data_IF_562632506764
#
_entry.id   IF_562632506764
#
_cell.length_a   1.000
_cell.length_b   1.000
_cell.length_c   1.000
_cell.angle_alpha   90.00
_cell.angle_beta   90.00
_cell.angle_gamma   90.00
#
_symmetry.space_group_name_H-M   'P 1'
#
loop_
_entity.id
_entity.type
_entity.pdbx_description
1 polymer ?
#
# COMPACT_ATOMS: atom_id res chain seq x y z
N UNK A 1 -30.03 -41.73 28.62
CA UNK A 1 -29.49 -41.04 27.46
C UNK A 1 -29.19 -42.16 26.00
N UNK A 2 -29.31 -41.79 25.18
CA UNK A 2 -29.90 -42.48 24.02
C UNK A 2 -28.46 -43.13 23.28
N UNK A 3 -27.47 -44.31 22.69
CA UNK A 3 -26.29 -44.25 21.94
C UNK A 3 -26.40 -43.39 20.91
N UNK A 4 -27.40 -42.56 20.45
CA UNK A 4 -26.88 -41.47 19.31
C UNK A 4 -26.72 -41.07 19.68
N UNK A 5 -26.55 -40.03 20.83
CA UNK A 5 -26.24 -38.88 21.59
C UNK A 5 -24.78 -39.05 21.80
N UNK A 6 -24.33 -40.02 22.25
CA UNK A 6 -22.58 -40.60 22.55
C UNK A 6 -22.08 -40.19 21.28
N UNK A 7 -22.81 -41.30 19.86
CA UNK A 7 -22.23 -41.14 19.05
C UNK A 7 -21.53 -39.87 17.98
N UNK A 8 -22.90 -39.10 18.42
CA UNK A 8 -22.95 -37.51 17.99
C UNK A 8 -21.92 -36.84 18.54
N UNK A 9 -21.51 -37.24 19.69
CA UNK A 9 -20.60 -36.25 20.57
C UNK A 9 -19.27 -36.58 20.06
N UNK A 10 -18.80 -38.07 20.13
CA UNK A 10 -18.18 -38.49 19.39
C UNK A 10 -17.54 -38.19 18.44
N UNK A 11 -17.90 -37.87 17.18
CA UNK A 11 -17.71 -37.38 15.84
C UNK A 11 -17.64 -36.13 15.66
N UNK A 12 -18.42 -35.45 17.01
CA UNK A 12 -17.72 -33.79 17.04
C UNK A 12 -16.37 -33.65 17.48
N UNK A 13 -15.87 -34.38 18.42
CA UNK A 13 -14.72 -34.24 19.14
C UNK A 13 -14.08 -34.71 18.24
N UNK A 14 -13.90 -35.81 17.82
CA UNK A 14 -13.01 -36.69 16.40
C UNK A 14 -12.65 -35.02 15.43
N UNK A 15 -13.93 -34.54 14.87
CA UNK A 15 -13.83 -33.42 14.06
C UNK A 15 -13.26 -32.05 14.50
N UNK A 16 -13.06 -31.60 16.09
CA UNK A 16 -12.77 -31.06 16.63
C UNK A 16 -10.78 -31.11 17.03
N UNK A 17 -10.75 -32.08 16.92
CA UNK A 17 -9.61 -32.71 17.01
C UNK A 17 -8.21 -32.40 16.10
N UNK A 18 -9.38 -33.06 14.68
CA UNK A 18 -8.61 -32.53 13.49
C UNK A 18 -8.40 -31.13 13.25
N UNK A 19 -9.27 -29.99 13.60
CA UNK A 19 -9.38 -29.05 13.28
C UNK A 19 -8.34 -27.95 13.99
N UNK A 20 -8.48 -28.68 15.19
CA UNK A 20 -7.20 -28.48 16.33
C UNK A 20 -5.60 -28.71 15.63
N UNK A 21 -5.25 -30.20 15.38
CA UNK A 21 -4.31 -30.45 14.57
C UNK A 21 -3.92 -29.48 13.10
N UNK A 22 -5.03 -29.03 12.13
CA UNK A 22 -4.79 -28.14 11.02
C UNK A 22 -4.26 -26.60 11.59
N UNK A 23 -4.77 -26.58 12.92
CA UNK A 23 -4.69 -24.82 13.27
C UNK A 23 -3.25 -25.09 13.96
N UNK A 24 -2.74 -25.70 14.89
CA UNK A 24 -1.53 -26.13 15.14
C UNK A 24 -0.20 -26.18 13.94
N UNK A 25 -0.63 -26.76 13.14
CA UNK A 25 0.73 -27.06 11.65
C UNK A 25 0.21 -25.84 11.31
N UNK A 26 -0.95 -24.64 11.09
CA UNK A 26 -0.79 -24.15 10.36
C UNK A 26 -0.18 -22.52 11.38
N UNK A 27 -0.19 -22.84 12.54
CA UNK A 27 0.61 -21.67 13.40
C UNK A 27 2.51 -22.29 13.15
N UNK A 28 2.43 -23.56 13.81
CA UNK A 28 4.18 -24.02 13.40
C UNK A 28 4.60 -23.16 12.03
N UNK A 29 3.70 -23.65 10.93
CA UNK A 29 4.05 -22.72 9.65
C UNK A 29 4.51 -21.68 9.47
N UNK A 30 3.72 -20.93 10.52
CA UNK A 30 3.66 -18.87 10.59
C UNK A 30 4.79 -18.47 11.60
N UNK A 31 4.84 -19.72 12.81
CA UNK A 31 6.16 -19.45 13.48
C UNK A 31 7.03 -19.73 12.83
N UNK A 32 7.75 -20.38 12.08
CA UNK A 32 8.97 -20.86 11.31
C UNK A 32 8.77 -19.61 10.32
N UNK A 33 7.85 -19.18 9.15
CA UNK A 33 8.27 -18.09 8.46
C UNK A 33 8.10 -16.91 9.54
N UNK A 34 7.72 -16.88 11.09
CA UNK A 34 8.70 -15.72 11.87
C UNK A 34 10.14 -15.52 12.07
N UNK A 35 10.19 -17.07 12.30
CA UNK A 35 11.71 -17.18 13.02
C UNK A 35 12.37 -17.51 12.22
N UNK A 36 12.45 -17.60 10.75
CA UNK A 36 13.04 -17.84 9.43
C UNK A 36 13.50 -16.09 9.49
N UNK A 37 14.55 -15.63 9.60
CA UNK A 37 14.62 -13.94 8.87
C UNK A 37 15.01 -14.21 7.66
N UNK A 38 14.10 -12.92 7.05
CA UNK A 38 14.41 -12.85 5.16
C UNK A 38 15.93 -13.11 5.13
N UNK A 39 16.34 -14.34 3.83
CA UNK A 39 17.35 -14.58 3.66
C UNK A 39 18.04 -13.06 3.00
N UNK A 40 17.53 -12.27 3.10
CA UNK A 40 18.46 -11.02 2.25
C UNK A 40 18.94 -10.32 3.53
N UNK A 41 19.66 -9.89 3.21
CA UNK A 41 20.91 -9.38 4.36
C UNK A 41 20.17 -7.65 4.46
N UNK A 42 20.66 -7.77 5.94
CA UNK A 42 20.33 -6.06 6.14
C UNK A 42 20.24 -5.01 5.73
N UNK A 43 19.24 -3.90 5.31
CA UNK A 43 19.55 -2.70 4.14
C UNK A 43 20.96 -1.96 4.86
N UNK A 44 21.74 -1.52 3.58
CA UNK A 44 22.60 -0.52 4.02
C UNK A 44 22.12 0.58 4.24
N UNK A 45 22.50 1.53 4.83
CA UNK A 45 22.45 3.09 5.11
C UNK A 45 21.68 3.50 3.57
N UNK A 46 22.52 3.45 2.61
CA UNK A 46 22.67 4.08 1.30
C UNK A 46 21.63 3.60 0.46
N UNK A 47 21.00 2.02 0.81
CA UNK A 47 19.77 1.39 0.51
C UNK A 47 18.35 2.36 0.87
N UNK A 48 18.26 2.31 2.46
CA UNK A 48 17.72 2.81 2.84
C UNK A 48 17.13 4.71 2.28
N UNK A 49 18.35 5.51 2.38
CA UNK A 49 18.23 6.74 2.01
C UNK A 49 17.44 6.79 0.88
N UNK A 50 18.21 6.06 -0.52
CA UNK A 50 17.69 6.15 -1.38
C UNK A 50 16.35 5.30 -2.26
N UNK A 51 16.08 5.12 -1.39
CA UNK A 51 14.39 3.98 -0.55
C UNK A 51 13.16 5.38 -0.61
N UNK A 52 14.21 5.84 0.45
CA UNK A 52 13.45 7.26 1.14
C UNK A 52 13.07 8.63 0.31
N UNK A 53 14.40 8.83 -0.63
CA UNK A 53 14.33 9.76 -1.21
C UNK A 53 13.40 9.57 -2.80
N UNK A 54 13.56 8.69 -2.86
CA UNK A 54 12.59 8.03 -4.30
C UNK A 54 11.17 7.98 -3.61
N UNK A 55 10.81 7.44 -2.92
CA UNK A 55 9.72 7.59 -2.53
C UNK A 55 8.81 8.83 -1.91
N UNK A 56 9.56 9.28 -1.33
CA UNK A 56 9.30 11.10 -1.06
C UNK A 56 8.83 11.94 -2.12
N UNK A 57 9.63 11.62 -3.35
CA UNK A 57 9.95 11.97 -4.36
C UNK A 57 8.82 12.07 -4.99
N UNK A 58 8.25 10.52 -4.98
CA UNK A 58 6.94 9.78 -5.43
C UNK A 58 5.51 10.87 -5.16
N UNK A 59 5.96 10.51 -3.75
CA UNK A 59 4.77 11.20 -2.78
C UNK A 59 4.18 12.43 -3.09
N UNK A 60 4.98 13.32 -3.54
CA UNK A 60 5.07 14.98 -3.64
C UNK A 60 4.39 14.78 -5.05
N UNK A 61 5.00 13.92 -5.94
CA UNK A 61 4.39 14.16 -7.43
C UNK A 61 2.82 13.98 -7.23
N UNK A 62 2.22 12.34 -6.48
CA UNK A 62 1.48 11.99 -6.52
C UNK A 62 0.09 12.94 -5.36
N UNK A 63 0.56 13.79 -4.80
CA UNK A 63 0.06 15.05 -4.47
C UNK A 63 0.01 15.88 -5.27
N UNK A 64 0.83 16.73 -5.71
CA UNK A 64 0.41 17.28 -7.01
C UNK A 64 0.22 17.02 -8.27
N UNK A 65 0.02 16.03 -8.41
CA UNK A 65 -0.61 15.38 -9.52
C UNK A 65 -2.63 15.03 -9.49
N UNK A 66 -2.82 14.79 -7.88
CA UNK A 66 -3.89 14.94 -7.36
C UNK A 66 -4.72 16.02 -7.22
N UNK A 67 -3.32 17.11 -6.98
CA UNK A 67 -4.53 18.34 -6.89
C UNK A 67 -4.69 19.21 -7.87
N UNK A 68 -3.62 18.90 -8.97
CA UNK A 68 -4.07 19.38 -10.43
C UNK A 68 -5.64 18.52 -11.03
N UNK A 69 -6.02 17.40 -10.64
CA UNK A 69 -6.99 16.43 -10.77
C UNK A 69 -8.43 16.95 -9.87
N UNK A 70 -7.61 17.40 -8.68
CA UNK A 70 -8.72 17.99 -7.98
C UNK A 70 -9.56 19.52 -8.56
N UNK A 71 -8.68 20.32 -8.91
CA UNK A 71 -8.98 21.37 -9.59
C UNK A 71 -10.09 21.24 -11.29
N UNK A 72 -9.86 20.49 -12.29
CA UNK A 72 -10.61 19.75 -13.06
C UNK A 72 -12.26 18.79 -12.87
N UNK A 73 -11.87 18.04 -11.62
CA UNK A 73 -12.94 17.17 -10.65
C UNK A 73 -14.08 17.38 -10.99
N UNK A 74 -15.06 16.49 -11.82
CA UNK A 74 -16.87 17.11 -11.97
C UNK A 74 -17.52 15.80 -11.27
N UNK A 75 -16.71 14.81 -10.87
CA UNK A 75 -17.41 13.71 -10.20
C UNK A 75 -17.29 13.87 -8.30
N UNK A 76 -18.59 14.05 -8.02
CA UNK A 76 -18.76 14.75 -6.39
C UNK A 76 -17.77 13.17 -5.50
N UNK A 77 -18.11 11.97 -5.54
CA UNK A 77 -17.75 10.64 -5.02
C UNK A 77 -16.25 10.84 -5.43
N UNK A 78 -15.57 10.81 -6.58
CA UNK A 78 -13.85 11.28 -7.16
C UNK A 78 -13.59 11.92 -6.32
N UNK A 79 -14.18 13.46 -6.49
CA UNK A 79 -13.81 14.54 -5.60
C UNK A 79 -13.39 14.55 -3.53
N UNK A 80 -14.09 13.73 -3.44
CA UNK A 80 -14.42 13.56 -2.00
C UNK A 80 -13.14 12.47 -1.50
N UNK A 81 -12.85 11.71 -2.27
CA UNK A 81 -11.98 10.37 -1.82
C UNK A 81 -10.30 10.98 -2.48
N UNK A 82 -10.39 12.25 -3.80
CA UNK A 82 -9.17 12.45 -4.04
C UNK A 82 -8.72 13.56 -3.13
N UNK A 83 -9.81 14.44 -1.78
CA UNK A 83 -9.20 15.18 -1.38
C UNK A 83 -8.68 14.69 -0.02
N UNK A 84 -8.91 13.43 0.16
CA UNK A 84 -8.41 12.68 1.27
C UNK A 84 -6.85 12.23 0.90
N UNK A 85 -6.57 11.64 -0.69
CA UNK A 85 -5.37 11.06 -0.82
C UNK A 85 -4.71 12.28 -0.77
N UNK A 86 -4.95 13.23 -1.77
CA UNK A 86 -4.09 14.18 -1.82
C UNK A 86 -3.03 14.61 -0.74
N UNK A 87 -3.79 14.87 0.74
CA UNK A 87 -3.16 15.00 1.97
C UNK A 87 -2.68 14.18 2.48
N UNK A 88 -3.22 12.74 2.58
CA UNK A 88 -1.70 11.49 2.74
C UNK A 88 -0.45 11.90 2.10
N UNK A 89 -0.50 11.85 0.73
CA UNK A 89 0.51 11.91 -0.05
C UNK A 89 1.17 13.32 0.04
N UNK A 90 1.19 14.04 0.41
CA UNK A 90 1.82 15.85 0.87
C UNK A 90 2.11 15.64 2.48
N UNK A 91 1.59 14.36 3.17
CA UNK A 91 1.99 14.61 4.49
C UNK A 91 2.88 13.31 4.34
N UNK A 92 3.12 12.06 3.91
CA UNK A 92 3.76 10.76 3.78
C UNK A 92 5.34 11.63 2.71
N UNK A 93 4.99 12.44 1.67
CA UNK A 93 6.61 13.44 1.36
C UNK A 93 7.11 14.26 2.84
N UNK A 94 6.00 14.41 3.35
CA UNK A 94 6.92 15.36 4.36
C UNK A 94 7.42 14.76 5.78
N UNK A 95 6.85 13.51 6.12
CA UNK A 95 7.29 12.60 6.65
C UNK A 95 8.55 11.82 6.03
N UNK A 96 8.75 11.44 5.39
CA UNK A 96 9.96 11.10 4.79
C UNK A 96 11.05 12.02 4.21
N UNK A 97 10.59 13.06 4.11
CA UNK A 97 11.56 14.40 4.02
C UNK A 97 12.02 14.51 5.52
N UNK A 98 11.46 14.50 6.21
CA UNK A 98 12.25 14.92 8.06
C UNK A 98 12.93 13.78 8.08
N UNK A 99 12.41 12.22 7.95
CA UNK A 99 13.09 10.90 8.27
C UNK A 99 14.58 11.15 7.30
N UNK A 100 14.54 11.51 6.05
CA UNK A 100 15.91 11.41 5.70
C UNK A 100 16.91 12.57 6.20
N UNK A 101 16.20 13.60 6.71
CA UNK A 101 17.23 14.37 7.40
C UNK A 101 17.78 14.25 8.88
N UNK A 102 16.86 12.89 9.27
CA UNK A 102 17.08 12.81 10.67
C UNK A 102 18.14 11.37 10.87
N UNK A 103 18.14 10.93 9.48
CA UNK A 103 19.36 10.02 9.18
C UNK A 103 20.46 10.64 8.60
N UNK A 104 20.70 11.82 8.88
CA UNK A 104 21.65 12.75 8.28
C UNK A 104 22.12 12.89 6.49
N UNK A 105 20.86 12.46 5.70
CA UNK A 105 20.92 12.81 4.61
C UNK A 105 19.68 14.04 4.21
N UNK A 106 20.26 14.40 2.69
CA UNK A 106 19.60 15.50 2.18
C UNK A 106 18.22 14.55 0.86
N UNK A 107 17.34 15.39 0.92
CA UNK A 107 16.78 15.18 0.19
C UNK A 107 17.04 15.78 -1.45
N UNK A 108 16.97 14.71 -2.08
CA UNK A 108 18.04 15.65 -3.78
C UNK A 108 17.32 15.28 -4.66
N UNK A 109 16.63 13.55 -4.45
CA UNK A 109 15.86 13.24 -6.08
C UNK A 109 15.01 13.86 -6.16
N UNK A 110 15.33 14.54 -7.56
CA UNK A 110 13.98 15.39 -8.49
C UNK A 110 13.94 14.40 -9.39
N UNK A 111 12.36 14.11 -9.96
CA UNK A 111 12.24 13.35 -10.72
C UNK A 111 12.69 13.65 -11.90
N UNK A 112 12.40 13.21 -12.94
CA UNK A 112 12.27 14.24 -14.36
C UNK A 112 11.68 15.19 -14.71
N UNK A 113 11.50 16.36 -14.91
CA UNK A 113 10.66 17.40 -14.86
C UNK A 113 9.72 17.07 -16.13
N UNK A 114 9.95 16.57 -17.28
CA UNK A 114 9.24 15.76 -18.54
C UNK A 114 7.95 14.95 -18.14
N UNK A 115 8.63 14.01 -16.86
CA UNK A 115 7.98 12.60 -16.31
C UNK A 115 6.56 13.93 -15.96
N UNK A 116 7.10 14.74 -14.79
CA UNK A 116 5.99 15.48 -13.64
C UNK A 116 5.75 16.17 -14.45
N UNK A 117 5.68 17.27 -15.49
CA UNK A 117 4.79 18.09 -16.27
C UNK A 117 3.86 17.32 -16.56
N UNK A 118 4.29 15.56 -17.43
CA UNK A 118 3.38 14.89 -18.20
C UNK A 118 2.07 14.10 -17.30
N UNK A 119 2.33 13.84 -15.78
CA UNK A 119 1.90 13.00 -14.77
C UNK A 119 0.73 14.48 -14.95
N UNK A 120 0.97 15.70 -14.22
CA UNK A 120 0.13 16.88 -13.43
C UNK A 120 -0.87 17.19 -15.08
N UNK A 121 -0.26 17.32 -16.29
CA UNK A 121 -0.97 17.32 -17.47
C UNK A 121 -2.35 16.10 -17.69
N UNK A 122 -1.72 15.03 -17.75
CA UNK A 122 -2.81 13.98 -17.93
C UNK A 122 -4.07 14.14 -16.63
N UNK A 123 -3.46 14.57 -15.86
CA UNK A 123 -4.62 13.91 -14.57
C UNK A 123 -5.46 15.53 -14.33
N UNK A 124 -4.73 16.51 -14.61
CA UNK A 124 -5.03 18.12 -14.65
C UNK A 124 -5.80 18.45 -16.12
N UNK A 125 -6.24 17.45 -17.06
CA UNK A 125 -6.77 17.86 -18.35
C UNK A 125 -8.46 17.36 -18.43
N UNK A 126 -9.04 18.49 -18.72
CA UNK A 126 -10.69 18.25 -18.52
C UNK A 126 -10.96 17.70 -19.95
N UNK A 127 -10.01 16.93 -20.56
CA UNK A 127 -10.47 16.26 -21.60
C UNK A 127 -10.85 14.76 -21.65
N UNK A 128 -10.21 14.11 -20.20
CA UNK A 128 -10.48 12.64 -20.20
C UNK A 128 -11.51 13.02 -18.57
N UNK A 129 -12.33 12.09 -18.85
CA UNK A 129 -13.20 11.70 -17.63
C UNK A 129 -13.03 11.92 -16.46
N UNK A 130 -13.17 11.84 -15.00
CA UNK A 130 -12.93 10.84 -14.22
C UNK A 130 -12.69 9.75 -13.82
N UNK A 131 -14.03 9.45 -14.98
CA UNK A 131 -14.15 7.65 -14.79
C UNK A 131 -12.92 7.39 -15.79
N UNK A 132 -12.52 7.67 -16.85
CA UNK A 132 -11.45 7.25 -17.28
C UNK A 132 -9.98 7.18 -16.85
N UNK A 133 -9.98 8.46 -16.36
CA UNK A 133 -8.72 8.46 -15.33
C UNK A 133 -8.42 7.52 -13.98
N UNK A 134 -9.49 7.14 -13.35
CA UNK A 134 -9.74 6.22 -12.73
C UNK A 134 -9.53 4.63 -13.44
N UNK A 135 -10.06 4.55 -14.20
CA UNK A 135 -9.80 3.18 -15.44
C UNK A 135 -8.25 3.05 -15.72
N UNK A 136 -7.71 4.45 -16.22
CA UNK A 136 -6.38 4.66 -16.45
C UNK A 136 -5.19 4.14 -15.31
N UNK A 137 -5.72 4.58 -14.24
CA UNK A 137 -4.85 4.57 -12.66
C UNK A 137 -4.92 3.01 -12.54
N UNK A 138 -6.17 2.10 -12.60
CA UNK A 138 -6.36 0.61 -12.11
C UNK A 138 -5.75 -0.38 -13.51
N UNK A 139 -5.75 0.12 -14.47
CA UNK A 139 -5.21 -0.85 -15.15
C UNK A 139 -3.40 -0.80 -14.98
N UNK A 140 -2.95 -0.04 -14.59
CA UNK A 140 -1.58 0.31 -14.05
C UNK A 140 -1.21 0.23 -12.89
N UNK A 141 -2.16 -0.16 -11.87
CA UNK A 141 -2.15 -0.51 -10.52
C UNK A 141 -2.95 -1.79 -10.18
N UNK A 142 -3.22 -3.11 -10.96
CA UNK A 142 -4.21 -3.57 -11.28
C UNK A 142 -4.21 -4.69 -9.24
N UNK A 143 -2.88 -4.69 -8.92
CA UNK A 143 -2.79 -5.22 -7.53
C UNK A 143 -2.50 -4.36 -6.38
N UNK A 144 -2.67 -3.79 -5.17
CA UNK A 144 -1.82 -3.05 -4.14
C UNK A 144 -0.70 -3.85 -3.56
N UNK A 145 -1.28 -5.00 -3.21
CA UNK A 145 -0.18 -5.84 -2.62
C UNK A 145 1.07 -5.91 -3.07
N UNK A 146 0.85 -6.57 -4.85
CA UNK A 146 2.14 -6.18 -5.98
C UNK A 146 2.93 -4.61 -5.81
N UNK A 147 2.25 -3.37 -5.80
CA UNK A 147 3.08 -2.07 -5.46
C UNK A 147 3.30 -2.24 -4.27
N UNK A 148 2.72 -2.86 -3.07
CA UNK A 148 3.66 -2.17 -1.71
C UNK A 148 4.39 -2.84 -1.17
N UNK A 149 4.71 -4.35 -2.67
CA UNK A 149 5.94 -5.25 -1.56
C UNK A 149 7.14 -4.59 -1.61
N UNK A 150 7.68 -3.61 -2.33
CA UNK A 150 9.12 -3.59 -2.48
C UNK A 150 9.15 -2.11 -0.76
N UNK A 151 8.12 -1.99 -0.59
CA UNK A 151 8.14 -1.16 0.56
C UNK A 151 8.18 -2.14 2.14
N UNK A 152 7.06 -2.76 2.13
CA UNK A 152 7.31 -4.11 3.13
C UNK A 152 8.64 -4.75 3.34
N UNK A 153 9.24 -5.16 2.03
CA UNK A 153 10.23 -5.78 1.74
C UNK A 153 11.87 -4.89 2.56
N UNK A 154 11.44 -4.00 2.37
CA UNK A 154 12.32 -3.06 2.55
C UNK A 154 12.31 -2.53 4.15
N UNK A 155 10.99 -2.68 4.90
CA UNK A 155 10.54 -2.83 6.33
C UNK A 155 10.92 -3.96 6.71
N UNK A 156 11.17 -4.76 6.40
CA UNK A 156 11.31 -6.55 6.92
C UNK A 156 12.82 -6.28 7.13
N UNK A 157 13.84 -5.52 6.37
CA UNK A 157 15.46 -5.13 6.16
C UNK A 157 15.57 -4.50 7.62
N UNK A 158 15.13 -3.32 8.50
CA UNK A 158 15.27 -2.77 8.73
C UNK A 158 15.32 -2.83 10.89
N UNK A 159 15.72 -4.56 10.86
CA UNK A 159 15.95 -4.04 12.14
C UNK A 159 16.15 -3.46 13.38
N UNK A 160 17.19 -2.91 13.10
CA UNK A 160 18.19 -1.77 13.81
C UNK A 160 17.30 -0.36 13.46
N UNK A 161 16.68 0.19 12.47
CA UNK A 161 15.70 1.28 12.36
C UNK A 161 14.30 1.05 12.62
N UNK A 162 14.01 0.83 13.78
CA UNK A 162 12.29 0.74 13.97
C UNK A 162 11.38 1.83 13.40
N UNK A 163 12.35 2.76 13.87
CA UNK A 163 11.18 4.72 13.31
C UNK A 163 11.43 4.18 11.87
N UNK A 164 12.15 3.98 11.48
CA UNK A 164 11.77 3.88 9.56
C UNK A 164 11.20 2.50 9.10
N UNK A 165 11.48 1.81 10.25
CA UNK A 165 11.14 0.31 9.77
C UNK A 165 8.91 0.74 9.87
N UNK A 166 8.67 1.04 11.01
CA UNK A 166 7.32 1.23 11.46
C UNK A 166 6.64 2.68 10.64
N UNK A 167 7.37 3.50 10.03
CA UNK A 167 7.11 4.80 9.36
C UNK A 167 6.58 4.06 7.93
N UNK A 168 8.08 3.59 7.68
CA UNK A 168 7.63 2.76 6.62
C UNK A 168 5.86 1.54 6.26
N UNK A 169 5.64 0.96 7.35
CA UNK A 169 4.79 -0.10 7.47
C UNK A 169 3.41 0.79 7.21
N UNK A 170 3.84 1.96 7.93
CA UNK A 170 1.99 3.17 8.24
C UNK A 170 1.65 3.66 7.15
N UNK A 171 2.97 3.95 6.59
CA UNK A 171 2.64 4.69 4.68
C UNK A 171 2.02 3.32 3.78
N UNK A 172 2.48 2.02 3.67
CA UNK A 172 2.10 1.56 3.30
C UNK A 172 0.55 1.00 2.92
N UNK A 173 0.18 0.84 4.79
CA UNK A 173 -0.83 0.86 4.70
C UNK A 173 -2.33 1.61 4.26
N UNK A 174 -1.88 2.90 4.31
CA UNK A 174 -2.17 4.14 4.13
C UNK A 174 -2.40 4.27 2.35
N UNK A 175 -1.29 3.85 1.70
CA UNK A 175 -1.31 3.71 0.06
C UNK A 175 -2.38 2.41 -0.21
N UNK A 176 -2.06 0.61 0.67
CA UNK A 176 -3.40 0.22 0.18
C UNK A 176 -4.84 0.63 0.19
N UNK A 177 -5.01 1.80 1.35
CA UNK A 177 -6.31 2.16 1.35
C UNK A 177 -6.72 2.96 0.14
N UNK A 178 -5.79 3.74 0.13
CA UNK A 178 -6.13 4.56 -1.26
C UNK A 178 -5.85 3.78 -3.04
N UNK A 179 -5.15 2.99 -3.00
CA UNK A 179 -5.62 2.00 -3.86
C UNK A 179 -6.76 1.25 -3.79
N UNK A 180 -7.51 0.88 -2.85
CA UNK A 180 -8.72 0.11 -2.68
C UNK A 180 -9.60 0.97 -2.75
N UNK A 181 -9.35 2.39 -2.00
CA UNK A 181 -10.75 3.17 -2.37
C UNK A 181 -10.59 3.62 -4.42
N UNK A 182 -9.80 3.85 -4.69
CA UNK A 182 -9.89 4.33 -6.19
C UNK A 182 -10.81 3.26 -6.81
N UNK A 183 -9.95 1.85 -6.80
CA UNK A 183 -10.30 0.65 -7.30
C UNK A 183 -11.79 0.49 -7.40
N UNK A 184 -12.63 0.80 -6.16
CA UNK A 184 -14.26 0.80 -5.88
C UNK A 184 -14.74 2.30 -6.49
N UNK A 185 -13.67 3.52 -6.48
CA UNK A 185 -14.36 4.67 -7.23
C UNK A 185 -14.78 4.04 -8.80
N UNK A 186 -13.91 3.20 -9.22
CA UNK A 186 -12.90 3.06 -10.68
C UNK A 186 -14.86 2.11 -10.83
N UNK A 187 -14.65 0.97 -10.13
CA UNK A 187 -15.83 -0.12 -10.24
C UNK A 187 -17.38 0.71 -9.92
N UNK A 188 -17.55 1.46 -9.39
CA UNK A 188 -18.93 2.25 -9.51
C UNK A 188 -19.27 3.21 -10.58
N UNK A 189 -18.29 3.69 -11.13
CA UNK A 189 -18.26 4.96 -12.37
C UNK A 189 -18.01 4.25 -13.81
N UNK A 190 -17.08 2.84 -13.52
CA UNK A 190 -16.81 1.98 -14.76
C UNK A 190 -17.37 0.25 -14.59
N UNK A 191 -18.86 0.35 -14.30
CA UNK A 191 -19.26 -0.77 -14.34
C UNK A 191 -19.31 -2.05 -15.47
N UNK A 192 -19.00 -1.86 -16.40
CA UNK A 192 -19.01 -2.61 -17.72
C UNK A 192 -17.03 -2.97 -17.55
N UNK A 193 -15.98 -2.48 -17.03
CA UNK A 193 -15.09 -3.01 -16.65
C UNK A 193 -14.74 -3.92 -15.19
N UNK A 194 -15.25 -3.94 -14.61
CA UNK A 194 -15.54 -5.07 -13.09
C UNK A 194 -15.84 -6.03 -13.90
#
# INVERSE_FOLDING_TARGET
MSDSAFKKIEKRLAKLATQQEAICARLEALEDRVATPSSASAASPEEVIQLLDGFRAGEALGAASIAAWLEVCSTDCVRGALRTVQQREAMHAALLEDRLRALGAEPTLELPAADAEQAMKDLGSSEHSDAKKLLDFTERIPDAALLLKPIYDMADRLDHDQETQWLLRSIAQDEESTVTLIHRACALLNPQAA
#
